data_IF_091355207393
#
_entry.id   IF_091355207393
#
_cell.length_a   1.000
_cell.length_b   1.000
_cell.length_c   1.000
_cell.angle_alpha   90.00
_cell.angle_beta   90.00
_cell.angle_gamma   90.00
#
_symmetry.space_group_name_H-M   'P 1'
#
loop_
_entity.id
_entity.type
_entity.pdbx_description
1 polymer ?
#
# COMPACT_ATOMS: atom_id res chain seq x y z
N UNK A 1 -15.66 6.23 -6.78
CA UNK A 1 -14.45 6.15 -7.79
C UNK A 1 -13.72 5.02 -6.98
N UNK A 2 -12.71 4.42 -7.58
CA UNK A 2 -11.71 3.35 -7.36
C UNK A 2 -10.45 3.34 -8.33
N UNK A 3 -9.68 2.55 -7.54
CA UNK A 3 -7.94 2.80 -8.48
C UNK A 3 -7.66 1.32 -8.59
N UNK A 4 -7.35 0.94 -9.35
CA UNK A 4 -6.93 -0.43 -9.53
C UNK A 4 -5.02 -0.58 -9.63
N UNK A 5 -4.53 -1.51 -8.55
CA UNK A 5 -3.01 -1.64 -8.69
C UNK A 5 -2.41 -2.58 -9.43
N UNK A 6 -1.65 -2.74 -10.35
CA UNK A 6 -1.63 -3.58 -11.43
C UNK A 6 -0.37 -3.80 -11.79
N UNK A 7 0.46 -5.00 -12.58
CA UNK A 7 1.31 -4.91 -12.79
C UNK A 7 2.00 -4.47 -14.16
N UNK A 8 3.21 -3.27 -14.40
CA UNK A 8 3.25 -2.89 -15.58
C UNK A 8 3.72 -3.49 -16.65
N UNK A 9 3.09 -4.81 -16.64
CA UNK A 9 3.61 -5.70 -18.10
C UNK A 9 3.04 -5.63 -19.33
N UNK A 10 1.67 -4.82 -18.93
CA UNK A 10 0.81 -5.18 -20.21
C UNK A 10 -0.34 -6.28 -20.45
N UNK A 11 -0.30 -6.98 -19.28
CA UNK A 11 -1.17 -8.54 -19.14
C UNK A 11 -2.02 -8.46 -18.32
N UNK A 12 -3.50 -8.47 -18.81
CA UNK A 12 -4.37 -8.03 -18.27
C UNK A 12 -4.67 -9.41 -17.65
N UNK A 13 -4.12 -10.74 -17.58
CA UNK A 13 -3.79 -11.72 -16.73
C UNK A 13 -3.04 -11.72 -15.74
N UNK A 14 -1.89 -10.73 -15.32
CA UNK A 14 -1.54 -10.49 -14.01
C UNK A 14 -2.35 -10.41 -12.80
N UNK A 15 -1.51 -10.53 -11.85
CA UNK A 15 -2.30 -10.48 -10.60
C UNK A 15 -2.92 -8.79 -10.31
N UNK A 16 -3.74 -8.23 -9.89
CA UNK A 16 -4.39 -7.31 -9.68
C UNK A 16 -4.60 -6.94 -8.03
N UNK A 17 -5.27 -5.64 -7.71
CA UNK A 17 -5.86 -5.33 -6.89
C UNK A 17 -6.73 -4.07 -7.06
N UNK A 18 -8.07 -4.07 -6.53
CA UNK A 18 -8.75 -3.11 -6.75
C UNK A 18 -9.53 -2.26 -5.66
N UNK A 19 -9.70 -1.79 -5.40
CA UNK A 19 -10.29 -0.56 -4.17
C UNK A 19 -11.26 0.57 -4.32
N UNK A 20 -12.05 1.03 -3.52
CA UNK A 20 -12.89 2.28 -3.81
C UNK A 20 -11.47 3.14 -2.95
N UNK A 21 -11.60 4.33 -3.35
CA UNK A 21 -10.58 5.51 -2.74
C UNK A 21 -11.00 5.40 -1.36
N UNK A 22 -11.78 5.43 -0.38
CA UNK A 22 -12.31 5.15 1.10
C UNK A 22 -11.79 3.91 1.09
N UNK A 23 -11.58 2.81 0.79
CA UNK A 23 -11.14 1.45 1.24
C UNK A 23 -9.44 1.62 1.18
N UNK A 24 -9.04 2.53 0.33
CA UNK A 24 -7.53 2.58 0.20
C UNK A 24 -7.18 3.25 1.13
N UNK A 25 -7.85 4.27 1.35
CA UNK A 25 -7.29 5.09 2.38
C UNK A 25 -7.26 4.67 3.94
N UNK A 26 -8.19 4.14 3.96
CA UNK A 26 -8.94 3.37 5.31
C UNK A 26 -7.30 2.50 5.61
N UNK A 27 -6.81 1.43 4.80
CA UNK A 27 -6.23 0.75 4.25
C UNK A 27 -5.02 1.36 4.64
N UNK A 28 -4.80 2.36 4.26
CA UNK A 28 -3.46 3.31 4.21
C UNK A 28 -2.75 3.66 5.21
N UNK A 29 -4.00 4.90 6.17
CA UNK A 29 -4.13 4.74 7.35
C UNK A 29 -3.83 3.96 8.26
N UNK A 30 -4.31 2.72 8.48
CA UNK A 30 -3.73 1.61 9.37
C UNK A 30 -2.67 1.28 9.23
N UNK A 31 -1.91 1.14 8.18
CA UNK A 31 -0.54 1.41 7.83
C UNK A 31 0.24 2.22 8.60
N UNK A 32 -0.23 3.35 8.29
CA UNK A 32 0.66 4.59 9.11
C UNK A 32 0.23 4.26 10.55
N UNK A 33 -0.30 3.49 10.90
CA UNK A 33 -0.30 3.62 12.27
C UNK A 33 0.30 2.46 12.99
N UNK A 34 0.38 1.25 12.09
CA UNK A 34 1.75 0.56 12.31
C UNK A 34 3.11 0.62 12.46
N UNK A 35 3.37 2.52 11.40
CA UNK A 35 4.68 2.34 11.29
C UNK A 35 4.94 3.74 12.44
N UNK A 36 4.11 3.75 13.09
CA UNK A 36 3.71 4.31 14.48
C UNK A 36 3.80 6.47 13.86
N UNK A 37 2.91 6.64 12.38
CA UNK A 37 1.96 7.88 13.25
C UNK A 37 0.44 7.94 12.28
N UNK A 38 0.23 9.08 11.99
CA UNK A 38 -1.07 9.21 12.18
C UNK A 38 -1.25 9.58 10.87
N UNK A 39 -1.70 9.43 9.78
CA UNK A 39 -1.74 9.49 8.06
C UNK A 39 -2.64 11.17 7.66
N UNK A 40 -3.41 11.18 8.51
CA UNK A 40 -4.11 12.79 8.33
C UNK A 40 -3.50 13.70 8.59
N UNK A 41 -2.47 13.78 9.68
CA UNK A 41 -1.49 14.30 10.60
C UNK A 41 -0.51 14.97 9.31
N UNK A 42 -0.45 14.14 8.10
CA UNK A 42 0.54 14.33 8.05
C UNK A 42 0.47 15.43 6.39
N UNK A 43 1.16 15.99 5.91
CA UNK A 43 1.29 17.02 4.83
C UNK A 43 0.66 16.53 3.36
N UNK A 44 -0.05 17.02 2.93
CA UNK A 44 -0.70 16.60 1.67
C UNK A 44 -2.40 15.63 2.13
N UNK A 45 -2.05 15.23 3.63
CA UNK A 45 -3.50 14.64 4.00
C UNK A 45 -4.00 15.39 5.12
N UNK A 46 -4.17 16.99 4.61
CA UNK A 46 -5.21 17.87 6.10
C UNK A 46 -4.22 17.96 6.87
N UNK A 47 -2.81 17.74 7.14
CA UNK A 47 -1.80 17.99 8.21
C UNK A 47 -0.48 18.95 7.64
N UNK A 48 0.13 19.18 8.67
CA UNK A 48 1.14 19.63 8.43
C UNK A 48 2.52 19.36 8.59
N UNK A 49 2.53 18.22 9.00
CA UNK A 49 3.65 16.84 9.39
C UNK A 49 4.63 16.70 8.10
N UNK A 50 5.50 16.77 8.10
CA UNK A 50 6.68 16.50 6.84
C UNK A 50 6.98 15.28 6.78
N UNK A 51 6.93 14.57 5.41
CA UNK A 51 7.32 13.55 5.04
C UNK A 51 8.44 12.79 6.22
N UNK A 52 9.81 13.77 5.66
CA UNK A 52 10.30 13.74 6.30
C UNK A 52 10.82 13.20 7.53
N UNK A 53 9.99 13.14 8.64
CA UNK A 53 9.73 13.41 10.07
C UNK A 53 9.01 11.85 10.06
N UNK A 54 9.48 10.89 9.51
CA UNK A 54 8.59 9.68 9.26
C UNK A 54 9.97 8.81 8.55
N UNK A 55 10.12 7.81 8.77
CA UNK A 55 11.15 7.11 8.25
C UNK A 55 10.44 5.17 7.83
N UNK A 56 9.94 4.97 6.76
CA UNK A 56 9.24 3.83 6.35
C UNK A 56 9.76 3.61 4.88
N UNK A 57 9.93 1.99 4.53
CA UNK A 57 9.89 1.76 3.04
C UNK A 57 8.82 1.73 2.74
N UNK A 58 7.06 1.98 3.17
CA UNK A 58 5.92 1.93 2.82
C UNK A 58 6.08 3.79 2.28
N UNK A 59 6.28 4.31 2.46
CA UNK A 59 6.38 5.83 2.67
C UNK A 59 5.89 6.10 0.52
N UNK A 60 6.18 5.62 -0.26
CA UNK A 60 5.66 5.42 -1.92
C UNK A 60 4.58 5.10 -1.90
N UNK A 61 3.78 3.95 -1.08
CA UNK A 61 2.69 3.81 -1.32
C UNK A 61 1.57 4.75 -0.56
N UNK A 62 2.25 5.02 0.95
CA UNK A 62 1.79 6.06 1.92
C UNK A 62 1.34 7.54 1.71
N UNK A 63 2.58 8.06 0.81
CA UNK A 63 2.27 9.00 0.04
C UNK A 63 2.01 9.34 -1.50
N UNK A 64 1.77 8.11 -1.52
CA UNK A 64 0.58 8.40 -3.37
C UNK A 64 -0.57 8.75 -3.21
N UNK A 65 -0.76 9.48 -4.37
CA UNK A 65 -2.07 10.44 -4.53
C UNK A 65 -2.93 9.34 -4.57
N UNK A 66 -4.36 9.13 -4.42
CA UNK A 66 -5.49 8.58 -4.65
C UNK A 66 -5.72 8.27 -5.80
N UNK A 67 -5.41 8.88 -6.44
CA UNK A 67 -5.78 9.10 -8.28
C UNK A 67 -4.72 9.46 -9.38
N UNK A 68 -4.32 8.66 -10.15
CA UNK A 68 -3.64 9.02 -11.10
C UNK A 68 -1.60 9.14 -10.24
N UNK A 69 -0.97 9.73 -10.45
CA UNK A 69 0.44 10.02 -9.78
C UNK A 69 0.94 9.11 -10.30
N UNK A 70 2.51 9.36 -10.13
CA UNK A 70 3.57 8.01 -10.92
C UNK A 70 3.78 6.66 -10.80
N UNK A 71 3.99 5.98 -11.48
CA UNK A 71 4.63 4.39 -11.03
C UNK A 71 5.51 4.23 -9.77
N UNK A 72 5.09 3.41 -8.80
CA UNK A 72 6.06 2.91 -8.07
C UNK A 72 7.15 2.03 -9.04
N UNK A 73 8.65 2.46 -8.18
CA UNK A 73 9.61 1.42 -9.43
C UNK A 73 9.49 0.24 -8.63
N UNK A 74 10.37 -0.65 -9.82
CA UNK A 74 10.78 -1.95 -8.94
C UNK A 74 11.56 -2.62 -7.44
N UNK A 75 12.45 -1.39 -7.59
CA UNK A 75 13.17 -1.10 -6.05
C UNK A 75 11.76 -0.62 -5.25
N UNK A 76 11.38 0.23 -5.41
CA UNK A 76 10.04 0.23 -4.44
C UNK A 76 9.51 -0.19 -3.81
N UNK A 77 9.01 -1.33 -4.64
CA UNK A 77 8.17 -2.63 -4.92
C UNK A 77 9.05 -3.56 -3.37
N UNK A 78 10.56 -3.89 -3.91
CA UNK A 78 11.52 -4.74 -3.16
C UNK A 78 11.57 -4.01 -1.86
N UNK A 79 11.18 -2.96 -1.49
CA UNK A 79 11.69 -2.23 -0.70
C UNK A 79 10.29 -2.58 0.64
N UNK A 80 8.95 -2.00 0.22
CA UNK A 80 7.87 -2.39 0.58
C UNK A 80 7.72 -3.97 1.31
N UNK A 81 8.04 -4.76 0.16
CA UNK A 81 7.61 -6.11 0.56
C UNK A 81 7.87 -6.51 2.15
N UNK A 82 9.19 -6.42 2.75
CA UNK A 82 9.70 -7.34 3.75
C UNK A 82 8.48 -6.58 4.92
N UNK A 83 8.74 -5.54 4.70
CA UNK A 83 7.44 -4.42 5.54
C UNK A 83 6.30 -4.64 6.11
N UNK A 84 5.64 -4.80 4.98
CA UNK A 84 4.13 -5.50 4.28
C UNK A 84 4.25 -6.63 4.86
N UNK A 85 4.81 -7.60 4.68
CA UNK A 85 4.51 -8.69 5.37
C UNK A 85 5.02 -8.82 6.79
N UNK A 86 5.55 -7.62 7.53
CA UNK A 86 5.78 -8.11 8.77
C UNK A 86 4.39 -7.17 9.82
N UNK A 87 4.05 -6.37 9.09
CA UNK A 87 3.10 -6.18 9.23
C UNK A 87 1.45 -7.08 9.26
N UNK A 88 1.60 -7.26 7.85
CA UNK A 88 0.79 -8.54 7.96
C UNK A 88 0.62 -9.65 8.86
N UNK A 89 1.51 -9.96 9.16
CA UNK A 89 1.75 -10.97 10.22
C UNK A 89 1.56 -10.32 11.95
N UNK A 90 1.47 -8.80 11.82
CA UNK A 90 1.55 -8.79 13.26
C UNK A 90 -0.26 -8.40 13.18
N UNK A 91 -0.85 -8.37 12.41
CA UNK A 91 -2.53 -8.34 12.46
C UNK A 91 -3.12 -9.94 12.19
N UNK A 92 -2.55 -10.38 11.50
CA UNK A 92 -2.88 -11.73 12.06
C UNK A 92 -2.82 -12.56 13.85
N UNK A 93 -2.39 -11.53 14.25
CA UNK A 93 -2.15 -12.02 15.67
C UNK A 93 -3.43 -11.22 16.70
N UNK A 94 -3.21 -10.24 16.07
CA UNK A 94 -4.51 -9.59 16.62
C UNK A 94 -6.29 -10.05 16.82
N UNK A 95 -6.92 -9.29 17.88
CA UNK A 95 -8.05 -9.89 18.11
C UNK A 95 -8.81 -9.99 16.67
N UNK A 96 -9.92 -10.43 16.54
CA UNK A 96 -10.72 -10.75 14.98
C UNK A 96 -11.79 -9.94 15.33
N UNK A 97 -11.60 -8.76 13.77
CA UNK A 97 -12.30 -7.66 13.94
C UNK A 97 -13.08 -7.71 12.61
N UNK A 98 -13.57 -7.37 12.20
CA UNK A 98 -14.11 -7.49 10.65
C UNK A 98 -13.39 -6.23 9.14
N UNK A 99 -13.35 -4.94 10.05
CA UNK A 99 -12.64 -4.59 9.62
C UNK A 99 -11.20 -4.82 9.42
N UNK A 100 -10.32 -5.22 10.62
CA UNK A 100 -8.69 -5.85 10.79
C UNK A 100 -8.68 -7.18 9.62
N UNK A 101 -9.64 -7.94 9.28
CA UNK A 101 -9.77 -8.71 8.45
C UNK A 101 -9.84 -8.30 6.73
N UNK A 102 -10.90 -7.09 6.94
CA UNK A 102 -10.38 -6.52 5.61
C UNK A 102 -9.08 -6.08 5.20
N UNK A 103 -8.16 -5.27 6.04
CA UNK A 103 -7.14 -4.77 6.15
C UNK A 103 -6.08 -5.87 5.64
N UNK A 104 -6.25 -7.25 6.41
CA UNK A 104 -5.19 -7.87 6.43
C UNK A 104 -5.59 -8.88 5.06
N UNK A 105 -6.99 -9.11 4.50
CA UNK A 105 -6.99 -9.93 2.52
C UNK A 105 -6.19 -8.57 2.19
N UNK A 106 -6.72 -7.13 1.66
CA UNK A 106 -6.00 -6.16 1.51
C UNK A 106 -4.66 -6.30 1.19
N UNK A 107 -3.88 -6.50 2.06
CA UNK A 107 -2.42 -6.78 2.38
C UNK A 107 -2.02 -7.43 1.78
N UNK A 108 -2.85 -9.06 1.91
CA UNK A 108 -2.37 -9.97 0.72
C UNK A 108 -2.01 -10.12 -0.30
N UNK A 109 -3.48 -9.42 -0.69
CA UNK A 109 -3.81 -9.54 -2.30
C UNK A 109 -2.12 -8.42 -2.66
N UNK A 110 -2.50 -7.19 -2.19
CA UNK A 110 -1.38 -6.26 -2.49
C UNK A 110 0.22 -7.33 -2.07
N UNK A 111 0.26 -7.96 -1.30
CA UNK A 111 1.86 -8.72 -1.50
C UNK A 111 2.09 -9.41 -2.67
N UNK A 112 1.35 -9.93 -3.11
CA UNK A 112 1.30 -10.90 -3.99
C UNK A 112 1.26 -10.27 -5.56
N UNK A 113 0.65 -9.02 -5.71
CA UNK A 113 0.97 -7.89 -6.44
C UNK A 113 2.61 -7.38 -6.62
N UNK A 114 3.03 -7.13 -5.18
CA UNK A 114 4.32 -6.53 -5.20
C UNK A 114 5.15 -8.06 -5.71
N UNK A 115 4.78 -8.63 -5.21
CA UNK A 115 6.35 -9.73 -5.65
C UNK A 115 6.10 -10.41 -6.93
N UNK A 116 4.71 -9.99 -7.54
CA UNK A 116 5.06 -10.23 -9.07
C UNK A 116 5.59 -9.05 -10.21
N UNK A 117 5.38 -7.81 -9.23
CA UNK A 117 6.23 -6.91 -10.20
C UNK A 117 7.97 -6.45 -9.97
N UNK A 118 8.46 -7.50 -8.95
CA UNK A 118 9.71 -7.60 -8.60
C UNK A 118 10.27 -8.75 -8.96
N UNK A 119 9.29 -9.97 -9.01
CA UNK A 119 10.23 -11.18 -9.74
C UNK A 119 10.31 -10.76 -11.22
N UNK A 120 9.32 -9.98 -12.26
CA UNK A 120 8.80 -9.98 -13.73
C UNK A 120 10.30 -8.72 -13.65
N UNK A 121 10.64 -7.92 -12.63
CA UNK A 121 11.30 -6.75 -13.08
C UNK A 121 10.19 -5.46 -13.63
N UNK A 122 9.59 -5.31 -13.67
CA UNK A 122 7.87 -4.41 -13.46
C UNK A 122 7.79 -3.65 -12.65
N UNK A 123 6.93 -2.40 -13.03
CA UNK A 123 6.81 -1.20 -12.16
C UNK A 123 5.19 -1.48 -11.79
N UNK A 124 4.97 -1.00 -10.44
CA UNK A 124 3.28 -1.13 -10.24
C UNK A 124 2.93 0.10 -10.87
N UNK A 125 1.87 0.31 -11.33
CA UNK A 125 0.86 1.27 -11.99
C UNK A 125 -0.34 1.37 -11.36
N UNK A 126 -0.63 2.69 -10.49
CA UNK A 126 -1.87 3.02 -9.88
C UNK A 126 -2.94 3.14 -11.51
N UNK A 127 -3.86 2.46 -11.61
CA UNK A 127 -4.68 2.97 -12.70
C UNK A 127 -6.41 3.11 -12.26
#
# INVERSE_FOLDING_TARGET
MGLTLLPGDGDNSSPDVSWSCVRFNSFRERLAQAEGFVLPEMWGFGGDRLWSDVSTTLEPLLDHPDVGGDELSTADCAAMLPRLKSITGQWQEEPDEPILQQHIQDAQQLTVVLRFCVDEGVELIFG
#
